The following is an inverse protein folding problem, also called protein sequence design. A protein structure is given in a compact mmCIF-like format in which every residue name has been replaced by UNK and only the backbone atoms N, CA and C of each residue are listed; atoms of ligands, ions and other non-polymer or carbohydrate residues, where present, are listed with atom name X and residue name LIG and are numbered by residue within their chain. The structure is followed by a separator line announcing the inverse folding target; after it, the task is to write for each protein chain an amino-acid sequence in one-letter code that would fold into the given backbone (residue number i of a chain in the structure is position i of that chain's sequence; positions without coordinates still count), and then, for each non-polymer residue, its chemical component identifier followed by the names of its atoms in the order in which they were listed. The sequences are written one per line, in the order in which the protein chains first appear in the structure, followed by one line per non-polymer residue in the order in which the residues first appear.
data_IF_760004590103
#
_entry.id   IF_760004590103
#
_cell.length_a   1.000
_cell.length_b   1.000
_cell.length_c   1.000
_cell.angle_alpha   90.00
_cell.angle_beta   90.00
_cell.angle_gamma   90.00
#
_symmetry.space_group_name_H-M   'P 1'
#
loop_
_entity.id
_entity.type
_entity.pdbx_description
1 polymer ?
#
# COMPACT_ATOMS: atom_id res chain seq x y z
N UNK A 1 -7.82 3.28 -2.98
CA UNK A 1 -7.14 2.35 -2.63
C UNK A 1 -7.10 0.83 -2.42
N UNK A 2 -6.64 -0.02 -3.61
CA UNK A 2 -6.67 -1.43 -3.56
C UNK A 2 -6.74 -2.18 -2.49
N UNK A 3 -7.71 -3.22 -1.71
CA UNK A 3 -7.53 -3.85 -0.90
C UNK A 3 -7.24 -5.73 -1.41
N UNK A 4 -5.91 -6.46 -0.60
CA UNK A 4 -6.09 -7.58 -0.87
C UNK A 4 -6.52 -8.26 0.40
N UNK A 5 -7.29 -9.36 0.46
CA UNK A 5 -7.63 -9.66 2.01
C UNK A 5 -7.05 -11.30 1.79
N UNK A 6 -6.46 -11.23 3.21
CA UNK A 6 -5.31 -12.31 3.23
C UNK A 6 -5.84 -12.94 4.57
N UNK A 7 -6.66 -14.78 4.72
CA UNK A 7 -7.24 -15.41 5.76
C UNK A 7 -6.64 -17.27 5.64
N UNK A 8 -6.98 -17.31 6.74
CA UNK A 8 -6.72 -18.90 6.62
C UNK A 8 -8.29 -19.62 6.64
N UNK A 9 -9.32 -18.89 6.80
CA UNK A 9 -10.83 -18.92 7.28
C UNK A 9 -11.27 -19.28 5.67
N UNK A 10 -11.99 -20.20 5.49
CA UNK A 10 -12.33 -21.03 3.58
C UNK A 10 -14.22 -21.12 3.59
N UNK A 11 -14.62 -20.57 4.97
CA UNK A 11 -16.00 -20.46 5.44
C UNK A 11 -16.75 -19.83 3.92
N UNK A 12 -17.86 -20.44 3.16
CA UNK A 12 -18.48 -19.54 1.99
C UNK A 12 -19.07 -18.80 2.59
N UNK A 13 -19.78 -17.95 3.71
CA UNK A 13 -20.36 -16.89 4.09
C UNK A 13 -19.42 -15.71 4.08
N UNK A 14 -18.14 -15.95 4.74
CA UNK A 14 -16.93 -14.86 4.83
C UNK A 14 -16.72 -14.85 3.48
N UNK A 15 -16.64 -15.27 2.47
CA UNK A 15 -15.88 -15.25 0.88
C UNK A 15 -17.03 -14.19 0.24
N UNK A 16 -18.91 -14.61 0.34
CA UNK A 16 -19.56 -13.80 0.18
C UNK A 16 -19.51 -12.42 0.89
N UNK A 17 -19.40 -12.15 1.91
CA UNK A 17 -19.09 -10.94 2.22
C UNK A 17 -18.16 -10.68 2.16
N UNK A 18 -16.68 -10.77 1.99
CA UNK A 18 -15.82 -9.79 1.40
C UNK A 18 -16.35 -9.77 0.08
N UNK A 19 -16.57 -10.52 -0.96
CA UNK A 19 -17.27 -9.94 -2.22
C UNK A 19 -18.27 -8.67 -2.11
N UNK A 20 -18.95 -8.27 -0.69
CA UNK A 20 -19.57 -6.98 -0.99
C UNK A 20 -18.57 -5.89 -0.72
N UNK A 21 -17.75 -5.93 -0.30
CA UNK A 21 -16.30 -5.12 -0.22
C UNK A 21 -15.55 -4.71 -1.79
N UNK A 22 -15.44 -4.03 -2.42
CA UNK A 22 -14.28 -3.34 -2.90
C UNK A 22 -12.75 -3.47 -3.13
N UNK A 23 -12.93 -4.63 -3.05
CA UNK A 23 -11.25 -5.47 -2.74
C UNK A 23 -10.85 -5.97 -4.13
N UNK A 24 -10.10 -5.53 -4.13
CA UNK A 24 -8.59 -5.71 -5.34
C UNK A 24 -8.79 -7.62 -5.39
N UNK A 25 -8.44 -8.53 -4.41
CA UNK A 25 -8.54 -9.83 -4.43
C UNK A 25 -8.20 -10.16 -2.97
N UNK A 26 -8.41 -11.34 -3.12
CA UNK A 26 -8.37 -12.43 -1.63
C UNK A 26 -7.59 -13.54 -2.28
N UNK A 27 -6.99 -14.12 -0.99
CA UNK A 27 -5.59 -15.44 -1.19
C UNK A 27 -6.06 -16.25 0.55
N UNK A 28 -6.17 -16.99 0.11
CA UNK A 28 -6.28 -18.04 1.33
C UNK A 28 -4.89 -18.27 1.99
N UNK A 29 -4.47 -18.56 3.29
CA UNK A 29 -3.35 -19.23 3.53
C UNK A 29 -3.55 -20.59 3.64
N UNK A 30 -1.96 -20.89 3.75
CA UNK A 30 -1.27 -20.34 3.75
C UNK A 30 -0.69 -20.22 1.93
N UNK A 31 -0.06 -18.80 2.03
CA UNK A 31 -0.07 -18.27 0.29
C UNK A 31 1.00 -18.50 -0.33
N UNK A 32 0.83 -18.96 -1.10
CA UNK A 32 1.79 -19.65 -2.55
C UNK A 32 2.08 -18.65 -3.34
N UNK A 33 3.17 -18.28 -3.64
CA UNK A 33 3.97 -17.21 -4.87
C UNK A 33 3.01 -17.01 -5.83
N UNK A 34 2.94 -17.54 -6.73
CA UNK A 34 2.23 -17.43 -7.72
C UNK A 34 0.89 -17.02 -7.67
N UNK A 35 0.28 -16.85 -6.63
CA UNK A 35 -1.09 -16.34 -6.28
C UNK A 35 -0.80 -15.06 -5.79
N UNK A 36 -0.19 -15.10 -5.24
CA UNK A 36 0.36 -14.10 -4.64
C UNK A 36 0.30 -12.65 -5.95
N UNK A 37 1.52 -12.91 -6.68
CA UNK A 37 2.16 -12.51 -7.83
C UNK A 37 0.49 -11.95 -8.63
N UNK A 38 -0.20 -13.03 -8.93
CA UNK A 38 -1.53 -12.61 -9.67
C UNK A 38 -2.51 -11.74 -9.67
N UNK A 39 -2.69 -11.91 -8.50
CA UNK A 39 -3.62 -11.10 -7.35
C UNK A 39 -2.34 -9.42 -7.36
N UNK A 40 -1.45 -9.29 -6.77
CA UNK A 40 -0.85 -8.07 -7.04
C UNK A 40 -1.12 -7.24 -8.15
N UNK A 41 -0.78 -8.60 -9.50
CA UNK A 41 -0.87 -7.60 -10.80
C UNK A 41 -2.08 -7.08 -11.11
N UNK A 42 -2.27 -7.99 -11.06
CA UNK A 42 -4.55 -7.34 -11.20
C UNK A 42 -5.07 -6.43 -10.06
N UNK A 43 -4.39 -6.01 -9.23
CA UNK A 43 -4.69 -4.76 -8.32
C UNK A 43 -4.19 -3.68 -8.87
N UNK A 44 -2.85 -3.71 -9.69
CA UNK A 44 -1.94 -2.92 -9.62
C UNK A 44 -2.36 -2.47 -11.39
N UNK A 45 -2.57 -3.50 -11.77
CA UNK A 45 -3.41 -3.23 -13.57
C UNK A 45 -4.84 -2.29 -13.34
N UNK A 46 -5.57 -2.34 -12.42
CA UNK A 46 -6.88 -1.42 -12.48
C UNK A 46 -6.19 0.26 -12.10
N UNK A 47 -5.03 0.39 -11.49
CA UNK A 47 -4.50 1.42 -10.89
C UNK A 47 -3.78 2.59 -12.30
N UNK A 48 -4.03 3.88 -12.45
CA UNK A 48 -3.16 4.88 -13.17
C UNK A 48 -2.40 5.05 -12.01
N UNK A 49 -1.03 4.74 -12.32
CA UNK A 49 0.30 5.36 -11.83
C UNK A 49 0.82 6.49 -12.20
N UNK A 50 0.42 7.44 -11.29
CA UNK A 50 0.81 8.93 -11.45
C UNK A 50 2.09 9.08 -10.72
N UNK A 51 2.89 9.46 -11.52
CA UNK A 51 4.50 9.86 -11.08
C UNK A 51 4.63 11.19 -10.54
N UNK A 52 4.76 11.15 -8.86
CA UNK A 52 4.37 12.73 -8.54
C UNK A 52 5.46 12.75 -7.52
N UNK A 53 6.12 13.83 -7.30
CA UNK A 53 6.62 14.14 -5.92
C UNK A 53 5.43 14.87 -5.10
N UNK A 54 5.56 13.75 -3.32
CA UNK A 54 4.98 14.71 -3.15
C UNK A 54 6.33 14.99 -1.55
N UNK A 55 5.67 16.31 -1.00
CA UNK A 55 6.33 17.18 0.53
C UNK A 55 5.63 16.30 1.57
N UNK A 56 6.36 15.94 2.54
CA UNK A 56 6.22 14.52 3.59
C UNK A 56 6.79 15.74 4.89
N UNK A 57 6.16 15.81 5.45
CA UNK A 57 6.71 16.72 6.79
C UNK A 57 6.71 15.52 8.05
N UNK A 58 7.94 15.59 8.49
CA UNK A 58 8.00 14.92 9.99
C UNK A 58 8.78 15.46 10.85
N UNK A 59 7.75 15.70 11.85
CA UNK A 59 8.10 16.91 13.03
C UNK A 59 8.08 18.20 11.95
N UNK A 60 9.48 18.92 12.57
CA UNK A 60 9.42 19.99 11.87
C UNK A 60 9.98 20.42 10.63
N UNK A 61 10.43 19.37 9.72
CA UNK A 61 11.25 18.90 8.76
C UNK A 61 10.35 18.50 7.40
N UNK A 62 10.91 18.94 6.21
CA UNK A 62 10.27 18.45 5.30
C UNK A 62 10.73 17.70 3.99
N UNK A 63 10.84 16.35 3.60
CA UNK A 63 11.16 15.70 2.57
C UNK A 63 10.62 15.77 1.64
N UNK A 64 11.27 15.78 0.49
CA UNK A 64 10.42 15.73 -1.06
C UNK A 64 11.02 14.00 -1.26
N UNK A 65 9.45 13.55 -1.16
CA UNK A 65 9.43 11.82 -1.50
C UNK A 65 9.10 11.72 -3.51
N UNK A 66 10.07 11.14 -3.91
CA UNK A 66 9.11 10.76 -5.41
C UNK A 66 8.70 9.56 -5.15
N UNK A 67 7.58 9.56 -5.72
CA UNK A 67 6.80 8.16 -5.52
C UNK A 67 6.83 7.12 -6.17
N UNK A 68 7.32 7.47 -7.13
CA UNK A 68 7.97 6.82 -8.73
C UNK A 68 9.62 5.88 -7.95
N UNK A 69 9.86 6.25 -7.03
CA UNK A 69 10.88 5.73 -6.13
C UNK A 69 10.47 4.62 -5.63
N UNK A 70 9.72 4.89 -4.76
CA UNK A 70 9.23 3.85 -3.74
C UNK A 70 8.86 2.38 -4.03
N UNK A 71 9.48 1.66 -3.70
CA UNK A 71 9.34 0.14 -3.29
C UNK A 71 7.83 -0.48 -3.12
N UNK A 72 7.91 -0.24 -2.10
CA UNK A 72 7.28 -0.46 -0.72
C UNK A 72 7.03 0.14 0.57
N UNK A 73 6.32 0.37 1.56
CA UNK A 73 5.57 0.83 2.48
C UNK A 73 5.60 -0.48 3.63
N UNK A 74 6.48 -0.72 5.01
CA UNK A 74 6.34 -1.78 5.66
C UNK A 74 6.24 -1.11 7.39
N UNK A 75 4.22 -1.46 7.60
CA UNK A 75 4.43 -0.86 8.96
C UNK A 75 4.83 -1.51 10.10
N UNK A 76 5.82 -1.40 11.09
CA UNK A 76 6.40 -1.76 11.99
C UNK A 76 5.89 -1.04 13.04
N UNK A 77 4.92 -1.60 14.33
CA UNK A 77 4.63 -1.44 15.34
C UNK A 77 3.61 0.39 15.15
N UNK A 78 4.11 1.19 15.18
CA UNK A 78 3.04 2.88 15.40
C UNK A 78 3.97 3.49 13.92
N UNK A 79 5.42 2.77 13.57
CA UNK A 79 5.99 3.84 12.46
C UNK A 79 5.89 2.50 10.90
N UNK A 80 5.93 3.51 10.18
CA UNK A 80 5.84 3.01 8.33
C UNK A 80 7.50 3.45 8.15
N UNK A 81 8.01 2.43 7.52
CA UNK A 81 9.55 2.13 6.59
C UNK A 81 9.01 2.12 5.29
N UNK A 82 9.40 3.36 4.80
CA UNK A 82 9.35 3.60 3.29
C UNK A 82 10.90 2.77 2.35
N UNK A 83 10.94 2.40 1.80
CA UNK A 83 12.06 1.82 1.47
C UNK A 83 11.81 2.10 -0.45
N UNK A 84 12.93 2.63 -0.49
CA UNK A 84 13.36 3.14 -2.01
C UNK A 84 14.42 2.17 -2.82
N UNK A 85 13.88 2.52 -4.18
CA UNK A 85 14.82 1.80 -4.76
C UNK A 85 16.70 1.88 -4.88
N UNK A 86 16.85 3.09 -4.33
CA UNK A 86 17.94 3.65 -4.05
C UNK A 86 19.00 3.16 -2.57
N UNK A 87 18.20 2.19 -1.78
CA UNK A 87 18.53 2.12 -0.41
C UNK A 87 18.46 3.26 0.39
N UNK A 88 18.29 3.97 0.27
CA UNK A 88 18.52 5.53 1.27
C UNK A 88 17.26 6.22 1.29
N UNK A 89 16.37 6.11 2.17
CA UNK A 89 15.32 6.55 3.33
C UNK A 89 14.61 6.19 4.32
N UNK A 90 14.52 5.90 5.60
CA UNK A 90 14.54 5.00 6.63
C UNK A 90 13.08 6.50 7.08
N UNK A 91 12.14 6.82 6.28
CA UNK A 91 11.45 7.92 6.69
C UNK A 91 10.31 7.43 7.97
N UNK A 92 10.84 7.81 9.28
CA UNK A 92 9.86 7.60 9.99
C UNK A 92 8.83 8.23 10.24
N UNK A 93 7.69 7.87 9.76
CA UNK A 93 6.04 8.46 9.91
C UNK A 93 4.93 7.59 10.04
N UNK A 94 4.04 7.92 10.86
CA UNK A 94 2.68 6.75 10.94
C UNK A 94 1.73 7.15 10.07
N UNK A 95 1.51 5.84 9.52
CA UNK A 95 0.76 5.18 8.10
C UNK A 95 -0.61 6.57 7.94
N UNK A 96 -1.02 7.01 9.09
CA UNK A 96 -2.38 7.73 9.04
C UNK A 96 -1.39 8.81 8.79
N UNK A 97 -0.34 9.52 8.85
CA UNK A 97 0.08 11.04 8.15
C UNK A 97 0.17 10.56 6.92
N UNK A 98 1.01 9.54 6.57
CA UNK A 98 1.52 9.38 5.25
C UNK A 98 0.54 9.14 4.44
N UNK A 99 -0.80 8.28 4.65
CA UNK A 99 -1.85 8.58 3.77
C UNK A 99 -2.21 9.99 3.88
N UNK A 100 -2.39 11.12 4.66
CA UNK A 100 -3.39 12.61 4.70
C UNK A 100 -2.47 13.27 4.09
N UNK A 101 -1.29 12.93 4.40
CA UNK A 101 -0.33 13.76 3.11
C UNK A 101 -0.32 13.24 2.00
N UNK A 102 -0.19 12.18 1.44
CA UNK A 102 -0.64 11.69 -0.09
C UNK A 102 -1.55 12.25 -0.84
N UNK A 103 -2.90 12.42 0.20
CA UNK A 103 -4.09 12.59 -0.64
C UNK A 103 -4.45 13.89 -0.43
N UNK A 104 -3.51 14.75 0.08
CA UNK A 104 -3.62 15.99 0.29
C UNK A 104 -3.45 17.33 -1.50
N UNK A 105 -2.74 16.35 -2.04
CA UNK A 105 -1.56 16.69 -3.27
C UNK A 105 -1.95 16.23 -4.30
N UNK A 106 -3.14 15.67 -4.73
CA UNK A 106 -4.00 15.12 -5.80
C UNK A 106 -4.74 16.84 -6.40
N UNK A 107 -4.20 17.39 -7.04
CA UNK A 107 -4.63 18.65 -7.64
C UNK A 107 -4.64 18.11 -8.78
N UNK A 108 -5.97 18.18 -9.67
CA UNK A 108 -6.59 17.85 -11.23
C UNK A 108 -5.38 18.45 -12.24
#
# INVERSE_FOLDING_TARGET
MPFIFLTAHSQPYLIDELLTYNLAGYLSKPVNKPDLYAVMRLAFAKQKVNSFLIQIMIGKKSHRLDFSKVLYVEVEHIYSHIYLEAGNDLLRISLSNLVDQSQGQCVE
#
